data_IF_412567920699
#
_entry.id   IF_412567920699
#
_cell.length_a   1.000
_cell.length_b   1.000
_cell.length_c   1.000
_cell.angle_alpha   90.00
_cell.angle_beta   90.00
_cell.angle_gamma   90.00
#
_symmetry.space_group_name_H-M   'P 1'
#
loop_
_entity.id
_entity.type
_entity.pdbx_description
1 polymer ?
#
# COMPACT_ATOMS: atom_id res chain seq x y z
N UNK A 1 3.59 -14.38 -1.88
CA UNK A 1 2.03 -13.57 -1.65
C UNK A 1 1.80 -13.00 -3.14
N UNK A 2 0.07 -13.00 -3.23
CA UNK A 2 -0.21 -12.89 -4.56
C UNK A 2 -0.18 -11.25 -4.31
N UNK A 3 -0.75 -10.84 -3.39
CA UNK A 3 -1.03 -9.26 -3.54
C UNK A 3 0.43 -8.36 -3.44
N UNK A 4 1.36 -8.75 -2.70
CA UNK A 4 3.11 -8.47 -2.96
C UNK A 4 2.97 -8.76 -4.56
N UNK A 5 2.76 -9.63 -4.99
CA UNK A 5 3.39 -9.90 -6.49
C UNK A 5 2.93 -9.07 -7.58
N UNK A 6 1.34 -8.69 -7.64
CA UNK A 6 0.84 -7.79 -8.08
C UNK A 6 1.37 -6.69 -7.97
N UNK A 7 1.96 -5.55 -6.93
CA UNK A 7 2.17 -4.47 -6.55
C UNK A 7 3.77 -4.85 -7.15
N UNK A 8 4.30 -5.81 -6.78
CA UNK A 8 5.71 -5.72 -7.69
C UNK A 8 5.43 -5.74 -9.00
N UNK A 9 4.63 -6.59 -9.81
CA UNK A 9 4.67 -6.21 -11.48
C UNK A 9 3.71 -4.85 -11.67
N UNK A 10 3.41 -4.22 -10.87
CA UNK A 10 2.48 -3.20 -11.07
C UNK A 10 3.71 -2.15 -11.38
N UNK A 11 4.24 -2.09 -10.49
CA UNK A 11 5.53 -0.96 -10.39
C UNK A 11 6.83 -1.01 -11.76
N UNK A 12 7.16 -2.82 -11.67
CA UNK A 12 8.19 -2.92 -12.98
C UNK A 12 7.36 -2.33 -14.08
N UNK A 13 6.26 -2.53 -14.30
CA UNK A 13 5.62 -2.25 -15.25
C UNK A 13 5.39 -0.59 -15.38
N UNK A 14 4.84 -0.12 -14.67
CA UNK A 14 5.21 1.34 -14.35
C UNK A 14 6.74 2.28 -14.72
N UNK A 15 7.89 1.72 -14.11
CA UNK A 15 8.79 1.87 -14.44
C UNK A 15 9.89 1.30 -15.96
N UNK A 16 8.70 0.79 -16.25
CA UNK A 16 9.59 0.18 -18.02
C UNK A 16 8.47 0.96 -18.92
N UNK A 17 7.32 1.48 -18.35
CA UNK A 17 6.68 2.54 -19.53
C UNK A 17 7.05 4.07 -19.29
N UNK A 18 7.50 4.15 -17.53
CA UNK A 18 8.22 5.28 -17.95
C UNK A 18 9.21 5.40 -17.04
N UNK A 19 10.18 5.66 -17.76
CA UNK A 19 11.59 5.13 -17.08
C UNK A 19 12.16 6.30 -16.53
N UNK A 20 11.26 7.92 -16.50
CA UNK A 20 11.52 9.16 -15.88
C UNK A 20 11.24 8.86 -14.36
N UNK A 21 10.43 7.83 -14.41
CA UNK A 21 10.28 7.39 -12.54
C UNK A 21 11.33 6.30 -11.87
N UNK A 22 12.28 5.89 -12.91
CA UNK A 22 12.94 5.28 -12.17
C UNK A 22 14.09 4.99 -11.39
N UNK A 23 13.93 6.26 -11.04
CA UNK A 23 15.14 6.58 -9.77
C UNK A 23 13.88 6.11 -8.52
N UNK A 24 12.73 5.55 -8.71
CA UNK A 24 12.13 5.55 -7.42
C UNK A 24 12.21 3.93 -7.27
N UNK A 25 12.73 3.54 -8.38
CA UNK A 25 13.05 1.65 -8.44
C UNK A 25 14.00 1.05 -6.75
N UNK A 26 14.92 2.24 -7.03
CA UNK A 26 15.90 1.57 -5.65
C UNK A 26 15.76 2.22 -4.19
N UNK A 27 14.14 3.21 -4.64
CA UNK A 27 13.54 3.65 -2.86
C UNK A 27 12.49 3.60 -2.58
N UNK A 28 11.90 1.90 -3.06
CA UNK A 28 11.50 1.36 -2.49
C UNK A 28 11.50 0.69 -0.59
N UNK A 29 10.77 1.32 0.47
CA UNK A 29 10.52 1.03 1.43
C UNK A 29 9.83 0.09 1.86
N UNK A 30 8.24 -0.69 1.49
CA UNK A 30 7.72 -0.72 1.76
C UNK A 30 6.32 -1.38 0.66
N UNK A 31 5.53 -2.43 0.68
CA UNK A 31 4.30 -3.02 0.46
C UNK A 31 3.62 -3.26 1.51
N UNK A 32 2.53 -2.47 1.45
CA UNK A 32 1.48 -2.91 2.58
C UNK A 32 0.05 -3.01 2.11
N UNK A 33 -0.63 -3.47 2.68
CA UNK A 33 -1.98 -3.45 2.57
C UNK A 33 -2.56 -2.87 3.48
N UNK A 34 -3.56 -1.66 3.20
CA UNK A 34 -3.98 -0.47 3.89
C UNK A 34 -5.28 -0.48 3.88
N UNK A 35 -6.10 0.45 4.67
CA UNK A 35 -7.76 0.62 4.60
C UNK A 35 -8.35 -0.79 4.94
N UNK A 36 -9.46 -0.98 4.00
CA UNK A 36 -10.65 -1.92 4.89
C UNK A 36 -10.08 -3.39 5.11
N UNK A 37 -9.26 -3.79 4.16
CA UNK A 37 -8.75 -5.39 3.61
C UNK A 37 -7.85 -5.26 5.15
N UNK A 38 -7.29 -4.24 5.07
CA UNK A 38 -6.09 -4.51 6.57
C UNK A 38 -6.79 -4.12 7.87
N UNK A 39 -7.48 -3.84 7.40
CA UNK A 39 -8.37 -3.10 9.11
C UNK A 39 -9.22 -5.25 9.50
N UNK A 40 -10.18 -5.50 8.15
CA UNK A 40 -10.24 -6.79 8.48
C UNK A 40 -9.20 -8.02 8.64
N UNK A 41 -8.27 -7.60 8.37
CA UNK A 41 -6.86 -8.89 8.72
C UNK A 41 -6.55 -8.74 9.90
N UNK A 42 -6.84 -7.64 10.53
CA UNK A 42 -6.52 -7.11 12.53
C UNK A 42 -7.93 -7.53 13.22
N UNK A 43 -9.17 -7.36 12.78
CA UNK A 43 -10.24 -7.58 13.04
C UNK A 43 -11.04 -8.42 13.11
N UNK A 44 -11.04 -9.29 12.02
CA UNK A 44 -11.81 -10.47 11.31
C UNK A 44 -13.53 -10.05 10.84
N UNK A 45 -14.01 -8.99 11.42
CA UNK A 45 -15.23 -8.58 11.31
C UNK A 45 -15.76 -7.35 10.17
N UNK A 46 -14.31 -6.58 9.72
CA UNK A 46 -14.55 -5.39 9.00
C UNK A 46 -14.99 -5.93 7.68
N UNK A 47 -15.82 -5.69 6.70
CA UNK A 47 -16.05 -6.02 5.15
C UNK A 47 -14.81 -5.59 4.03
N UNK A 48 -14.24 -6.35 3.58
CA UNK A 48 -13.66 -6.24 2.22
C UNK A 48 -14.41 -6.20 1.10
N UNK A 49 -14.28 -4.37 0.79
CA UNK A 49 -14.94 -4.10 -0.26
C UNK A 49 -13.94 -4.06 -1.61
N UNK A 50 -12.32 -3.83 -1.44
CA UNK A 50 -11.40 -4.10 -2.33
C UNK A 50 -9.63 -3.78 -1.48
N UNK A 51 -8.72 -4.70 -2.54
CA UNK A 51 -7.54 -4.72 -1.47
C UNK A 51 -6.85 -3.13 -2.35
N UNK A 52 -6.98 -2.28 -1.43
CA UNK A 52 -6.02 -1.02 -1.27
C UNK A 52 -4.31 -1.80 -1.22
N UNK A 53 -3.68 -1.42 -1.88
CA UNK A 53 -2.17 -1.72 -1.66
C UNK A 53 -1.50 -0.55 -1.71
N UNK A 54 -0.84 -0.21 -0.94
CA UNK A 54 0.24 0.97 -1.41
C UNK A 54 1.93 0.24 -1.42
N UNK A 55 2.57 1.06 -2.80
CA UNK A 55 4.13 0.79 -2.27
C UNK A 55 4.24 2.17 -1.75
N UNK A 56 5.07 2.55 -0.79
CA UNK A 56 5.88 3.23 0.04
C UNK A 56 7.13 3.46 -0.55
N UNK A 57 7.48 4.65 -1.25
CA UNK A 57 8.81 5.40 -1.52
C UNK A 57 9.93 5.78 -0.36
N UNK A 58 10.91 5.93 -0.63
CA UNK A 58 12.14 7.28 0.31
C UNK A 58 11.65 8.36 -0.61
N UNK A 59 11.30 9.43 -0.41
CA UNK A 59 11.23 10.73 -1.03
C UNK A 59 12.59 10.81 -1.33
N UNK A 60 12.74 11.95 -2.74
CA UNK A 60 13.49 12.62 -3.49
C UNK A 60 13.39 13.93 -3.55
N UNK A 61 15.01 14.49 -3.05
CA UNK A 61 14.51 16.20 -3.50
C UNK A 61 14.72 16.82 -4.61
N UNK A 62 14.97 16.35 -5.71
CA UNK A 62 14.66 16.72 -6.82
C UNK A 62 13.42 16.31 -7.66
N UNK A 63 12.58 15.14 -7.14
CA UNK A 63 11.60 14.50 -8.14
C UNK A 63 10.41 14.50 -6.65
N UNK A 64 9.36 14.81 -6.85
CA UNK A 64 8.37 14.46 -6.07
C UNK A 64 7.28 13.73 -6.70
N UNK A 65 7.32 12.58 -5.86
CA UNK A 65 6.48 10.91 -6.25
C UNK A 65 4.84 11.64 -6.95
N UNK A 66 4.67 11.03 -8.11
CA UNK A 66 3.06 11.25 -8.81
C UNK A 66 1.97 10.65 -7.75
N UNK A 67 2.01 11.15 -6.78
CA UNK A 67 0.74 10.73 -5.71
C UNK A 67 -0.91 10.69 -6.17
N UNK A 68 -0.89 10.57 -7.29
CA UNK A 68 -2.41 10.65 -8.15
C UNK A 68 -2.06 8.94 -9.37
N UNK A 69 -1.62 8.61 -9.00
CA UNK A 69 -1.23 6.79 -9.38
C UNK A 69 -2.24 5.98 -9.10
N UNK A 70 -3.02 5.35 -9.47
CA UNK A 70 -3.70 4.26 -9.10
C UNK A 70 -4.11 3.63 -10.06
N UNK A 71 -3.90 2.08 -10.23
CA UNK A 71 -4.15 0.80 -10.68
C UNK A 71 -4.98 -0.10 -10.30
N UNK A 72 -5.87 -0.60 -11.12
CA UNK A 72 -6.61 -1.51 -10.63
C UNK A 72 -6.32 -2.89 -11.58
N UNK A 73 -6.25 -4.04 -10.67
CA UNK A 73 -6.12 -5.64 -11.02
C UNK A 73 -6.86 -6.28 -10.21
N UNK A 74 -7.68 -7.08 -11.06
CA UNK A 74 -7.45 -8.50 -10.45
C UNK A 74 -7.52 -9.07 -9.72
N UNK A 75 -7.93 -9.41 -8.49
CA UNK A 75 -7.08 -10.31 -7.89
C UNK A 75 -7.24 -12.12 -8.26
N UNK A 76 -8.38 -12.37 -9.25
CA UNK A 76 -8.17 -13.57 -9.55
C UNK A 76 -8.34 -15.07 -9.08
N UNK A 77 -9.25 -14.56 -7.95
CA UNK A 77 -9.59 -16.05 -7.04
C UNK A 77 -10.93 -15.61 -6.25
N UNK A 78 -11.93 -16.19 -7.31
CA UNK A 78 -13.95 -16.21 -6.76
C UNK A 78 -13.59 -16.33 -5.47
N UNK A 79 -13.19 -16.32 -4.39
CA UNK A 79 -13.04 -17.30 -3.13
C UNK A 79 -13.07 -15.98 -2.43
N UNK A 80 -12.68 -14.56 -2.63
CA UNK A 80 -13.04 -13.67 -2.01
C UNK A 80 -14.32 -12.50 -2.60
N UNK A 81 -14.83 -12.97 -3.17
CA UNK A 81 -16.15 -12.31 -3.86
C UNK A 81 -15.71 -11.54 -5.15
N UNK A 82 -16.16 -10.96 -5.82
CA UNK A 82 -16.25 -10.36 -7.37
C UNK A 82 -16.40 -8.95 -7.03
N UNK A 83 -16.23 -7.95 -7.83
CA UNK A 83 -16.36 -6.93 -7.13
C UNK A 83 -17.62 -5.94 -8.20
N UNK A 84 -18.63 -5.62 -7.60
CA UNK A 84 -19.76 -5.34 -8.31
C UNK A 84 -19.51 -4.00 -9.67
N UNK A 85 -18.48 -3.37 -9.10
CA UNK A 85 -18.13 -2.25 -10.25
C UNK A 85 -17.04 -2.65 -11.24
N UNK A 86 -16.50 -3.67 -10.85
CA UNK A 86 -15.43 -4.73 -11.97
C UNK A 86 -16.12 -5.66 -12.28
N UNK A 87 -17.14 -5.71 -13.14
CA UNK A 87 -17.37 -6.85 -13.84
C UNK A 87 -16.70 -7.58 -14.43
N UNK A 88 -16.02 -6.94 -15.19
CA UNK A 88 -14.25 -7.65 -16.08
C UNK A 88 -13.77 -8.56 -14.99
N UNK A 89 -13.89 -8.49 -13.86
CA UNK A 89 -12.88 -9.03 -12.86
C UNK A 89 -13.54 -10.57 -12.42
N UNK A 90 -12.85 -11.87 -12.20
CA UNK A 90 -13.58 -12.62 -11.51
C UNK A 90 -13.37 -12.82 -10.22
N UNK A 91 -12.16 -12.04 -9.72
CA UNK A 91 -11.76 -11.75 -7.94
C UNK A 91 -12.14 -10.29 -7.88
N UNK A 92 -11.79 -10.17 -6.31
CA UNK A 92 -11.95 -8.88 -5.82
C UNK A 92 -11.10 -7.66 -6.80
N UNK A 93 -11.47 -6.70 -6.20
CA UNK A 93 -10.58 -5.39 -7.12
C UNK A 93 -9.30 -5.38 -5.86
N UNK A 94 -8.05 -4.90 -7.15
CA UNK A 94 -6.78 -4.83 -6.01
C UNK A 94 -6.50 -3.33 -6.53
N UNK A 95 -6.10 -2.53 -5.66
CA UNK A 95 -5.93 -1.29 -5.86
C UNK A 95 -4.23 -1.19 -6.02
N UNK A 96 -3.27 -0.47 -6.80
CA UNK A 96 -1.80 -0.36 -6.87
C UNK A 96 -1.85 0.94 -6.62
N UNK A 97 -1.64 1.32 -5.55
CA UNK A 97 -1.35 2.85 -4.62
C UNK A 97 -0.05 3.15 -4.71
N UNK A 98 0.97 4.30 -5.17
CA UNK A 98 2.31 4.92 -4.29
C UNK A 98 2.52 6.21 -3.74
N UNK A 99 3.32 6.02 -2.06
CA UNK A 99 3.33 7.08 -1.59
C UNK A 99 4.84 7.13 -1.41
N UNK A 100 5.48 8.17 -1.94
CA UNK A 100 6.64 8.68 -1.13
C UNK A 100 6.27 9.44 0.26
N UNK A 101 7.53 8.97 1.22
CA UNK A 101 7.66 9.46 2.52
C UNK A 101 9.37 9.67 2.54
N UNK A 102 9.11 11.05 3.47
CA UNK A 102 10.78 10.99 4.47
C UNK A 102 11.15 10.02 5.31
N UNK A 103 12.37 9.61 4.69
CA UNK A 103 13.06 8.42 5.27
C UNK A 103 14.40 8.71 5.60
N UNK A 104 15.15 8.00 6.00
CA UNK A 104 16.68 8.19 6.21
C UNK A 104 17.18 6.48 5.82
N UNK A 105 18.18 6.38 4.73
CA UNK A 105 18.29 4.81 5.09
C UNK A 105 18.81 3.97 5.86
N UNK A 106 19.09 4.37 7.35
CA UNK A 106 19.00 3.57 7.96
C UNK A 106 17.93 3.40 9.21
N UNK A 107 16.74 4.21 8.75
CA UNK A 107 16.07 4.44 9.33
C UNK A 107 14.46 3.27 9.07
N UNK A 108 14.27 2.72 10.18
CA UNK A 108 13.52 1.39 10.33
C UNK A 108 12.29 1.77 9.63
N UNK A 109 11.60 0.81 8.51
CA UNK A 109 10.50 1.27 8.09
C UNK A 109 9.16 1.62 8.61
N UNK A 110 8.89 0.34 9.60
CA UNK A 110 7.82 1.20 10.94
C UNK A 110 7.67 2.39 11.49
N UNK A 111 8.84 2.81 11.82
CA UNK A 111 9.22 3.93 12.52
C UNK A 111 8.88 5.13 12.04
N UNK A 112 9.33 4.77 10.11
CA UNK A 112 8.96 5.93 9.33
C UNK A 112 7.74 5.85 8.94
N UNK A 113 7.23 4.98 8.77
CA UNK A 113 5.69 4.90 8.13
C UNK A 113 4.54 5.61 9.63
N UNK A 114 4.90 4.96 11.09
CA UNK A 114 3.99 5.36 11.51
C UNK A 114 4.49 6.83 11.97
N UNK A 115 5.83 7.13 11.67
CA UNK A 115 5.98 8.92 11.78
C UNK A 115 4.99 9.71 10.56
N UNK A 116 5.27 8.74 9.57
CA UNK A 116 4.59 9.63 8.18
C UNK A 116 2.71 9.84 8.94
N UNK A 117 2.04 8.64 9.08
CA UNK A 117 0.90 9.08 9.47
C UNK A 117 0.50 9.34 10.45
N UNK A 118 1.45 9.57 11.71
CA UNK A 118 1.18 10.69 12.63
C UNK A 118 1.25 11.95 12.86
N UNK A 119 1.92 12.72 11.40
CA UNK A 119 2.15 13.15 11.17
C UNK A 119 0.51 14.28 10.51
N UNK A 120 0.40 13.28 9.85
CA UNK A 120 -1.25 13.85 9.24
C UNK A 120 -1.19 14.52 8.48
N UNK A 121 0.20 15.13 7.10
CA UNK A 121 -0.19 15.92 6.41
C UNK A 121 -0.47 15.88 5.66
N UNK A 122 -0.58 15.28 4.71
CA UNK A 122 -1.07 14.63 4.06
C UNK A 122 -2.64 13.73 4.29
N UNK A 123 -3.76 14.20 3.10
CA UNK A 123 -4.95 13.66 3.24
C UNK A 123 -4.62 11.81 3.12
N UNK A 124 -3.94 11.16 2.46
CA UNK A 124 -3.54 9.89 2.36
C UNK A 124 -3.28 9.37 3.72
N UNK A 125 -2.18 10.17 4.45
CA UNK A 125 -1.82 10.15 6.31
C UNK A 125 -3.16 10.19 6.91
N UNK A 126 -3.68 10.58 6.74
CA UNK A 126 -4.95 11.04 7.44
C UNK A 126 -6.47 9.83 7.18
N UNK A 127 -6.41 9.43 6.08
CA UNK A 127 -6.96 8.27 5.61
C UNK A 127 -6.59 6.98 6.41
N UNK A 128 -5.32 6.87 5.92
CA UNK A 128 -4.49 5.66 6.38
C UNK A 128 -4.47 5.55 8.15
N UNK A 129 -4.26 6.68 9.03
CA UNK A 129 -4.55 6.78 10.26
C UNK A 129 -5.98 6.01 11.00
N UNK A 130 -7.10 6.16 10.31
CA UNK A 130 -8.92 5.73 10.67
C UNK A 130 -8.94 4.56 10.60
N UNK A 131 -7.82 3.83 9.84
CA UNK A 131 -7.35 2.04 9.71
C UNK A 131 -6.63 1.40 10.02
N UNK A 132 -6.11 0.31 9.15
CA UNK A 132 -5.31 -0.46 9.78
C UNK A 132 -3.91 -0.53 8.11
N UNK A 133 -2.97 -0.65 8.87
CA UNK A 133 -1.97 -0.73 7.84
C UNK A 133 -1.31 -2.36 8.22
N UNK A 134 -0.83 -3.41 7.31
CA UNK A 134 -0.29 -4.56 7.09
C UNK A 134 0.65 -4.41 6.35
N UNK A 135 1.89 -5.07 6.83
CA UNK A 135 2.88 -4.99 5.35
C UNK A 135 2.92 -6.52 4.97
N UNK A 136 2.94 -6.13 3.67
CA UNK A 136 3.26 -6.70 2.73
C UNK A 136 4.26 -8.16 2.49
N UNK A 137 5.76 -6.87 2.37
CA UNK A 137 6.78 -6.92 2.20
C UNK A 137 7.61 -5.42 3.25
N UNK A 138 8.24 -6.23 3.68
CA UNK A 138 9.85 -7.26 3.70
C UNK A 138 9.22 -8.23 4.74
N UNK A 139 8.10 -8.10 5.78
CA UNK A 139 7.72 -7.91 6.61
C UNK A 139 6.36 -9.09 6.98
N UNK A 140 5.88 -9.71 5.96
CA UNK A 140 4.47 -10.24 5.75
C UNK A 140 3.79 -9.94 6.98
N UNK A 141 2.69 -9.70 7.12
CA UNK A 141 1.86 -10.10 8.28
C UNK A 141 2.04 -8.90 9.42
N UNK A 142 3.02 -7.95 9.10
CA UNK A 142 3.03 -7.44 10.53
C UNK A 142 2.23 -6.32 10.48
N UNK A 143 1.68 -6.11 11.20
CA UNK A 143 0.65 -4.70 11.66
C UNK A 143 1.69 -3.78 11.93
N UNK A 144 1.40 -2.19 11.03
CA UNK A 144 2.26 -1.39 11.31
C UNK A 144 1.73 -0.08 12.16
N UNK A 145 -0.08 -0.42 11.90
CA UNK A 145 -0.58 0.83 12.28
C UNK A 145 -1.84 -0.39 12.39
N UNK A 146 -3.47 -0.01 13.72
CA UNK A 146 -2.99 1.02 14.98
C UNK A 146 -1.97 0.41 15.41
N UNK A 147 -0.99 1.16 16.28
CA UNK A 147 -0.06 0.31 17.55
C UNK A 147 -1.42 0.07 18.63
N UNK A 148 -0.53 -1.86 19.11
CA UNK A 148 -1.61 -1.85 19.89
C UNK A 148 -1.63 -1.10 21.16
N UNK A 149 -2.66 -0.72 21.48
CA UNK A 149 -2.57 0.17 22.78
C UNK A 149 -2.35 -0.97 23.64
N UNK A 150 -1.31 -0.99 24.56
CA UNK A 150 -1.44 -1.67 26.13
C UNK A 150 -2.80 -1.09 26.94
N UNK A 151 -3.48 -1.52 27.02
CA UNK A 151 -4.77 -1.62 27.91
C UNK A 151 -4.15 -1.30 29.31
#
# INVERSE_FOLDING_TARGET
MKLAAIARKDREQFFQDKPEWAIYAQRVLCIALCQGAAKHYVDGVTGINDFDIYTFYRSHSEKRWYAKRIKSYDFGNPKFGRSPDRPDFIGRRVDCLGRAIDATDKENIVTALRRYIEQGKTETARLLAEKAIVLLEPDCGKVVWPVEQKA
#
